data_IF_056447797244
#
_entry.id   IF_056447797244
#
_cell.length_a   1.000
_cell.length_b   1.000
_cell.length_c   1.000
_cell.angle_alpha   90.00
_cell.angle_beta   90.00
_cell.angle_gamma   90.00
#
_symmetry.space_group_name_H-M   'P 1'
#
loop_
_entity.id
_entity.type
_entity.pdbx_description
1 polymer ?
#
# COMPACT_ATOMS: atom_id res chain seq x y z
N UNK A 1 10.13 -13.91 -4.22
CA UNK A 1 9.26 -12.57 -4.07
C UNK A 1 7.70 -12.45 -4.16
N UNK A 2 6.70 -12.13 -3.50
CA UNK A 2 5.58 -12.43 -3.94
C UNK A 2 4.72 -11.04 -4.28
N UNK A 3 4.12 -11.11 -5.23
CA UNK A 3 3.18 -9.76 -5.39
C UNK A 3 1.92 -10.37 -5.24
N UNK A 4 1.13 -9.10 -4.46
CA UNK A 4 0.12 -8.77 -3.97
C UNK A 4 -0.87 -7.21 -4.66
N UNK A 5 -2.55 -7.45 -4.53
CA UNK A 5 -2.81 -6.66 -5.05
C UNK A 5 -3.23 -5.82 -3.72
N UNK A 6 -3.36 -4.54 -3.59
CA UNK A 6 -3.99 -3.50 -2.43
C UNK A 6 -5.19 -2.93 -3.21
N UNK A 7 -6.38 -3.32 -2.76
CA UNK A 7 -7.71 -2.10 -3.00
C UNK A 7 -8.00 -1.20 -1.43
N UNK A 8 -7.57 -0.34 -2.03
CA UNK A 8 -8.49 0.97 -1.66
C UNK A 8 -9.96 1.19 -1.62
N UNK A 9 -10.80 1.37 -0.42
CA UNK A 9 -11.95 1.01 0.23
C UNK A 9 -11.94 2.87 1.05
N UNK A 10 -13.30 2.60 1.49
CA UNK A 10 -13.83 3.61 2.52
C UNK A 10 -13.74 2.75 3.78
N UNK A 11 -13.80 2.03 3.85
CA UNK A 11 -13.54 0.99 4.66
C UNK A 11 -12.35 0.42 5.19
N UNK A 12 -11.37 1.02 4.86
CA UNK A 12 -9.62 1.10 4.34
C UNK A 12 -8.92 -0.05 3.46
N UNK A 13 -7.85 -0.50 3.66
CA UNK A 13 -7.07 -1.04 2.37
C UNK A 13 -6.73 -2.64 2.72
N UNK A 14 -7.05 -3.51 1.86
CA UNK A 14 -7.63 -4.80 1.88
C UNK A 14 -6.37 -5.42 0.85
N UNK A 15 -6.22 -6.29 1.21
CA UNK A 15 -5.11 -7.21 0.04
C UNK A 15 -5.74 -8.91 -0.37
N UNK A 16 -5.66 -8.71 -2.15
CA UNK A 16 -6.29 -9.36 -2.95
C UNK A 16 -4.77 -10.20 -3.04
N UNK A 17 -4.41 -11.85 -2.64
CA UNK A 17 -3.88 -12.46 -3.03
C UNK A 17 -4.06 -13.61 -4.07
N UNK A 18 -3.55 -13.85 -4.88
CA UNK A 18 -3.36 -15.59 -5.54
C UNK A 18 -3.13 -16.37 -4.86
N UNK A 19 -2.93 -16.61 -4.17
CA UNK A 19 -2.06 -17.81 -3.02
C UNK A 19 -3.23 -18.05 -2.03
N UNK A 20 -4.35 -17.08 -1.99
CA UNK A 20 -5.25 -17.40 -1.10
C UNK A 20 -6.46 -16.60 -0.96
N UNK A 21 -7.59 -17.56 -0.96
CA UNK A 21 -8.69 -16.36 -1.63
C UNK A 21 -9.53 -15.55 -0.54
N UNK A 22 -8.97 -15.83 0.84
CA UNK A 22 -9.49 -14.63 1.73
C UNK A 22 -9.21 -13.31 1.52
N UNK A 23 -9.93 -12.21 1.36
CA UNK A 23 -9.69 -10.84 1.54
C UNK A 23 -9.47 -10.45 3.19
N UNK A 24 -8.21 -10.08 3.33
CA UNK A 24 -7.85 -9.32 4.31
C UNK A 24 -7.19 -8.26 4.70
N UNK A 25 -7.50 -7.30 5.60
CA UNK A 25 -6.86 -6.20 5.94
C UNK A 25 -5.71 -6.46 5.76
N UNK A 26 -4.96 -5.41 5.07
CA UNK A 26 -3.56 -5.11 4.76
C UNK A 26 -2.68 -5.65 6.24
N UNK A 27 -2.89 -5.13 7.08
CA UNK A 27 -2.57 -5.01 8.40
C UNK A 27 -2.94 -6.32 8.90
N UNK A 28 -3.99 -7.21 8.76
CA UNK A 28 -3.69 -8.88 9.11
C UNK A 28 -3.10 -9.96 8.78
N UNK A 29 -2.65 -9.28 7.38
CA UNK A 29 -2.17 -10.25 6.84
C UNK A 29 -0.59 -11.06 7.19
N UNK A 30 -0.23 -10.16 8.12
CA UNK A 30 1.11 -10.75 8.43
C UNK A 30 2.89 -10.45 7.55
N UNK A 31 2.46 -9.91 6.15
CA UNK A 31 2.99 -9.98 5.26
C UNK A 31 3.85 -8.59 5.69
N UNK A 32 5.46 -8.64 5.12
CA UNK A 32 5.86 -7.97 5.01
C UNK A 32 6.89 -7.22 3.82
N UNK A 33 6.09 -5.74 3.73
CA UNK A 33 6.01 -4.94 2.49
C UNK A 33 7.43 -4.07 2.01
N UNK A 34 7.76 -4.17 1.24
CA UNK A 34 8.89 -4.10 1.09
C UNK A 34 9.17 -2.55 -0.34
N UNK A 35 8.51 -2.97 -1.15
CA UNK A 35 8.35 -1.92 -2.58
C UNK A 35 6.60 -2.08 -2.64
N UNK A 36 6.23 -0.78 -3.46
CA UNK A 36 5.16 -0.20 -4.10
C UNK A 36 5.24 -0.20 -5.28
N UNK A 37 4.40 -0.65 -6.68
CA UNK A 37 4.21 0.28 -7.92
C UNK A 37 4.07 1.64 -7.52
N UNK A 38 4.57 2.50 -8.20
CA UNK A 38 4.18 3.78 -8.46
C UNK A 38 2.67 3.98 -8.79
N UNK A 39 1.67 5.00 -8.43
CA UNK A 39 0.28 4.80 -8.77
C UNK A 39 0.20 5.68 -10.41
N UNK A 40 1.98 6.57 -10.26
CA UNK A 40 1.75 7.55 -11.55
C UNK A 40 2.68 6.70 -12.51
N UNK A 41 3.59 5.81 -12.53
CA UNK A 41 4.70 5.39 -13.56
C UNK A 41 4.12 3.57 -13.22
N UNK A 42 3.95 3.08 -13.73
CA UNK A 42 3.84 1.63 -13.83
C UNK A 42 4.90 1.14 -13.46
N UNK A 43 6.30 1.65 -14.23
CA UNK A 43 7.67 0.79 -14.19
C UNK A 43 8.17 1.14 -13.18
N UNK A 44 8.27 1.89 -12.32
CA UNK A 44 8.53 2.28 -11.17
C UNK A 44 8.52 1.72 -9.96
N UNK A 45 9.31 1.39 -9.37
CA UNK A 45 8.82 0.81 -7.41
C UNK A 45 9.60 1.75 -6.79
N UNK A 46 8.60 2.11 -5.65
CA UNK A 46 8.84 2.89 -4.81
C UNK A 46 9.22 1.82 -3.05
N UNK A 47 10.36 2.08 -2.57
CA UNK A 47 10.17 1.34 -0.90
C UNK A 47 9.45 1.74 0.18
N UNK A 48 8.74 1.04 0.64
CA UNK A 48 7.76 1.19 1.24
C UNK A 48 8.27 1.68 2.63
N UNK A 49 9.24 1.07 3.29
CA UNK A 49 10.24 1.50 4.57
C UNK A 49 10.87 2.72 4.63
N UNK A 50 10.48 3.69 5.19
CA UNK A 50 11.18 4.39 6.13
C UNK A 50 11.93 3.95 6.77
N UNK A 51 13.65 4.55 7.70
CA UNK A 51 14.05 3.80 8.31
C UNK A 51 13.67 3.74 9.78
N UNK A 52 12.45 4.20 10.36
CA UNK A 52 12.51 4.28 11.89
C UNK A 52 10.85 4.16 12.20
N UNK A 53 9.90 3.21 12.56
CA UNK A 53 8.89 3.06 12.91
C UNK A 53 7.95 3.69 12.91
N UNK A 54 7.36 4.77 11.82
CA UNK A 54 6.47 5.47 11.60
C UNK A 54 5.39 5.02 10.62
N UNK A 55 4.77 4.31 11.12
CA UNK A 55 3.11 3.43 10.15
C UNK A 55 2.85 4.59 8.96
N UNK A 56 3.72 4.48 8.03
CA UNK A 56 2.83 4.74 7.27
C UNK A 56 1.46 4.28 6.24
N UNK A 57 0.58 4.44 7.47
CA UNK A 57 -1.31 4.55 6.77
C UNK A 57 -1.28 5.96 5.90
N UNK A 58 -2.00 5.67 5.25
CA UNK A 58 -1.78 6.47 4.54
C UNK A 58 -2.95 7.61 4.71
N UNK A 59 -2.61 8.35 6.03
CA UNK A 59 -2.85 9.63 6.67
C UNK A 59 -3.53 10.72 5.10
N UNK A 60 -4.72 10.55 5.33
CA UNK A 60 -5.37 10.94 4.08
C UNK A 60 -5.56 12.34 5.05
N UNK A 61 -4.48 13.22 5.03
CA UNK A 61 -4.31 14.48 5.53
C UNK A 61 -2.67 14.86 4.69
N UNK A 62 -2.39 15.29 4.25
CA UNK A 62 -1.47 15.98 3.23
C UNK A 62 -2.22 16.78 1.78
N UNK A 63 -2.42 18.18 2.10
CA UNK A 63 -2.64 19.13 1.28
C UNK A 63 -2.79 18.92 -0.76
N UNK A 64 -3.92 19.56 -0.68
CA UNK A 64 -4.49 20.40 -1.43
C UNK A 64 -3.39 21.55 -1.74
N UNK A 65 -3.09 21.23 -3.14
CA UNK A 65 -2.31 22.60 -2.96
C UNK A 65 -1.61 22.43 -5.22
N UNK A 66 -2.76 22.44 -5.69
CA UNK A 66 -2.71 22.65 -7.09
C UNK A 66 -2.95 24.05 -7.31
N UNK A 67 -1.82 24.83 -7.94
CA UNK A 67 -2.20 25.51 -9.50
C UNK A 67 -0.73 25.50 -9.73
N UNK A 68 -0.39 24.93 -11.22
CA UNK A 68 0.09 25.38 -12.34
C UNK A 68 1.51 24.71 -12.67
#
# INVERSE_FOLDING_TARGET
GHAILTVRTDHGEFVLDNLSSEVRPWDATGYRFVKRQSQEDPNVWVSIEAPNGQQNAPTGSMQSSNPN
#
